data_IF_118156832763
#
_entry.id   IF_118156832763
#
_cell.length_a   1.000
_cell.length_b   1.000
_cell.length_c   1.000
_cell.angle_alpha   90.00
_cell.angle_beta   90.00
_cell.angle_gamma   90.00
#
_symmetry.space_group_name_H-M   'P 1'
#
loop_
_entity.id
_entity.type
_entity.pdbx_description
1 polymer ?
#
# COMPACT_ATOMS: atom_id res chain seq x y z
N UNK A 1 58.63 -4.50 13.62
CA UNK A 1 57.35 -5.50 12.70
C UNK A 1 55.99 -4.38 12.76
N UNK A 2 55.60 -3.84 12.05
CA UNK A 2 54.57 -3.31 11.77
C UNK A 2 53.58 -4.07 11.50
N UNK A 3 52.52 -4.18 12.36
CA UNK A 3 51.16 -4.90 11.94
C UNK A 3 50.49 -4.36 10.86
N UNK A 4 50.16 -4.58 9.90
CA UNK A 4 48.88 -4.23 9.30
C UNK A 4 47.93 -4.50 9.12
N UNK A 5 47.12 -3.55 9.20
CA UNK A 5 45.13 -3.40 9.82
C UNK A 5 44.72 -3.67 8.39
N UNK A 6 44.91 -5.06 8.13
CA UNK A 6 43.45 -5.53 7.27
C UNK A 6 42.13 -4.20 6.82
N UNK A 7 42.18 -3.56 5.95
CA UNK A 7 40.64 -3.08 6.09
C UNK A 7 39.57 -4.06 5.80
N UNK A 8 38.55 -3.72 6.97
CA UNK A 8 36.93 -4.27 7.42
C UNK A 8 36.37 -4.47 5.79
N UNK A 9 36.31 -5.36 4.74
CA UNK A 9 35.59 -5.23 4.30
C UNK A 9 33.87 -4.84 3.86
N UNK A 10 34.16 -3.77 3.65
CA UNK A 10 33.09 -2.81 4.16
C UNK A 10 31.74 -3.55 4.14
N UNK A 11 30.83 -3.44 5.61
CA UNK A 11 29.19 -3.49 5.61
C UNK A 11 28.98 -2.30 4.49
N UNK A 12 27.83 -2.84 3.77
CA UNK A 12 27.23 -1.77 2.77
C UNK A 12 25.87 -0.81 4.46
N UNK A 13 26.59 0.32 3.87
CA UNK A 13 25.50 1.13 4.95
C UNK A 13 24.19 0.53 5.41
N UNK A 14 24.15 0.53 6.41
CA UNK A 14 22.38 0.08 6.31
C UNK A 14 21.63 1.07 5.83
N UNK A 15 19.97 0.44 5.37
CA UNK A 15 19.05 1.04 4.20
C UNK A 15 18.77 2.36 5.49
N UNK A 16 19.06 3.61 5.06
CA UNK A 16 18.12 4.81 5.62
C UNK A 16 16.76 4.69 6.37
N UNK A 17 16.03 4.14 5.52
CA UNK A 17 14.68 3.94 5.90
C UNK A 17 13.79 2.64 5.08
N UNK A 18 12.65 2.10 5.50
CA UNK A 18 11.91 1.08 4.81
C UNK A 18 10.47 1.69 3.46
N UNK A 19 10.31 0.73 2.69
CA UNK A 19 9.25 1.14 1.90
C UNK A 19 8.01 0.71 2.30
N UNK A 20 6.54 1.56 2.24
CA UNK A 20 5.42 0.35 2.03
C UNK A 20 4.82 1.32 1.18
N UNK A 21 4.30 0.25 -0.21
CA UNK A 21 3.73 0.26 -1.40
C UNK A 21 2.34 -0.34 -1.41
N UNK A 22 1.45 1.04 -1.96
CA UNK A 22 -0.18 0.43 -2.29
C UNK A 22 0.09 -0.44 -3.84
N UNK A 23 -0.81 -0.92 -3.79
CA UNK A 23 -0.66 -1.85 -4.90
C UNK A 23 -1.34 -1.10 -6.10
N UNK A 24 -2.95 -1.16 -6.15
CA UNK A 24 -3.84 -0.36 -6.93
C UNK A 24 -4.17 1.20 -7.35
N UNK A 25 -3.36 1.06 -8.60
CA UNK A 25 -3.21 2.63 -9.00
C UNK A 25 -2.22 3.12 -8.38
N UNK A 26 -1.72 2.55 -7.46
CA UNK A 26 0.01 2.86 -6.93
C UNK A 26 1.15 1.60 -8.05
N UNK A 27 1.48 0.73 -7.80
CA UNK A 27 2.37 -0.08 -8.53
C UNK A 27 1.77 -0.53 -10.02
N UNK A 28 0.02 -1.20 -9.93
CA UNK A 28 -0.08 -0.87 -11.20
C UNK A 28 -0.93 0.08 -11.23
N UNK A 29 -1.41 0.25 -12.94
CA UNK A 29 -2.04 1.49 -13.21
C UNK A 29 -3.58 1.40 -12.75
N UNK A 30 -4.20 0.56 -13.29
CA UNK A 30 -5.92 0.24 -12.84
C UNK A 30 -6.14 0.52 -11.87
N UNK A 31 -7.41 0.36 -10.69
CA UNK A 31 -7.82 -0.35 -9.97
C UNK A 31 -8.15 -2.07 -10.08
N UNK A 32 -7.22 -2.85 -9.61
CA UNK A 32 -7.30 -4.15 -10.64
C UNK A 32 -9.09 -4.67 -10.17
N UNK A 33 -9.38 -4.44 -8.83
CA UNK A 33 -11.37 -4.73 -8.41
C UNK A 33 -11.91 -4.63 -9.19
N UNK A 34 -11.76 -2.79 -9.80
CA UNK A 34 -12.93 -2.25 -10.76
C UNK A 34 -12.83 -3.07 -12.36
N UNK A 35 -11.42 -3.29 -12.61
CA UNK A 35 -11.14 -4.30 -13.83
C UNK A 35 -12.00 -5.34 -13.79
N UNK A 36 -11.74 -6.30 -12.75
CA UNK A 36 -11.91 -7.46 -12.44
C UNK A 36 -13.71 -7.23 -12.55
N UNK A 37 -14.77 -6.18 -12.02
CA UNK A 37 -15.68 -5.99 -11.53
C UNK A 37 -16.68 -5.44 -12.86
N UNK A 38 -15.56 -5.15 -14.11
CA UNK A 38 -16.03 -4.29 -15.06
C UNK A 38 -16.25 -6.05 -15.95
N UNK A 39 -15.08 -6.81 -15.85
CA UNK A 39 -15.10 -8.21 -16.91
C UNK A 39 -15.67 -9.27 -16.39
N UNK A 40 -15.84 -9.26 -15.09
CA UNK A 40 -17.00 -10.89 -14.70
C UNK A 40 -17.98 -10.42 -14.26
N UNK A 41 -18.47 -9.22 -13.77
CA UNK A 41 -20.00 -8.81 -13.45
C UNK A 41 -20.54 -7.93 -14.18
N UNK A 42 -21.58 -8.71 -15.03
CA UNK A 42 -22.25 -7.56 -16.08
C UNK A 42 -23.18 -6.51 -15.26
N UNK A 43 -23.34 -6.50 -14.22
CA UNK A 43 -23.86 -5.31 -13.83
C UNK A 43 -22.85 -4.56 -12.83
N UNK A 44 -22.09 -5.43 -12.63
CA UNK A 44 -20.69 -4.78 -11.32
C UNK A 44 -20.30 -3.33 -11.77
N UNK A 45 -20.46 -2.51 -12.50
CA UNK A 45 -19.99 -1.28 -12.76
C UNK A 45 -20.77 -0.38 -12.27
N UNK A 46 -22.46 -0.99 -12.48
CA UNK A 46 -23.50 0.35 -12.07
C UNK A 46 -23.08 0.18 -10.52
N UNK A 47 -23.50 -1.11 -9.66
CA UNK A 47 -23.78 -1.36 -8.12
C UNK A 47 -21.92 -0.52 -7.81
N UNK A 48 -20.96 -0.83 -8.40
CA UNK A 48 -19.83 -0.25 -7.94
C UNK A 48 -19.42 1.50 -7.84
N UNK A 49 -20.37 1.93 -9.14
CA UNK A 49 -20.43 2.98 -8.94
C UNK A 49 -21.76 3.58 -7.25
N UNK A 50 -22.58 2.80 -7.83
CA UNK A 50 -23.34 3.27 -6.38
C UNK A 50 -22.73 3.16 -5.23
N UNK A 51 -22.05 2.19 -4.93
CA UNK A 51 -21.40 1.60 -3.66
C UNK A 51 -20.39 3.10 -3.86
N UNK A 52 -19.49 3.52 -4.61
CA UNK A 52 -18.84 4.63 -4.43
C UNK A 52 -19.40 6.29 -3.95
N UNK A 53 -20.26 6.24 -4.78
CA UNK A 53 -21.68 7.37 -4.15
C UNK A 53 -21.78 7.59 -2.71
N UNK A 54 -22.13 6.07 -2.18
CA UNK A 54 -22.82 6.19 -0.87
C UNK A 54 -21.75 5.95 -0.09
N UNK A 55 -19.88 5.46 0.10
CA UNK A 55 -18.83 5.60 0.48
C UNK A 55 -18.42 7.43 0.57
N UNK A 56 -18.71 8.06 -0.71
CA UNK A 56 -18.22 9.59 -0.51
C UNK A 56 -19.25 10.43 0.32
N UNK A 57 -20.47 10.27 0.14
CA UNK A 57 -21.50 10.14 1.17
C UNK A 57 -21.19 10.01 2.54
N UNK A 58 -20.29 9.26 3.10
CA UNK A 58 -20.53 9.00 3.88
C UNK A 58 -21.66 7.99 4.93
N UNK A 59 -22.21 7.43 3.96
CA UNK A 59 -23.14 6.37 4.59
C UNK A 59 -22.73 5.31 4.73
N UNK A 60 -21.37 4.34 4.07
CA UNK A 60 -21.24 3.48 4.16
C UNK A 60 -19.70 3.48 4.52
N UNK A 61 -18.60 2.81 5.14
CA UNK A 61 -17.09 2.55 5.57
C UNK A 61 -16.49 1.81 4.29
N UNK A 62 -15.28 2.16 4.90
CA UNK A 62 -14.89 1.48 3.34
C UNK A 62 -14.78 0.19 3.39
N UNK A 63 -14.91 -0.52 4.93
CA UNK A 63 -14.83 -1.68 4.69
C UNK A 63 -16.17 -2.36 4.31
N UNK A 64 -17.23 -1.83 4.43
CA UNK A 64 -18.78 -2.06 4.13
C UNK A 64 -18.65 -1.55 2.48
N UNK A 65 -18.24 -1.03 2.21
CA UNK A 65 -17.91 -0.53 -0.07
C UNK A 65 -17.18 -1.53 -0.57
N UNK A 66 -16.05 -2.16 0.27
CA UNK A 66 -15.14 -3.45 -0.44
C UNK A 66 -16.32 -4.42 -0.15
N UNK A 67 -16.45 -4.82 1.23
CA UNK A 67 -17.28 -6.12 1.51
C UNK A 67 -18.54 -5.90 0.16
N UNK A 68 -18.94 -4.95 -0.38
CA UNK A 68 -19.98 -5.05 -1.47
C UNK A 68 -19.30 -5.19 -2.78
N UNK A 69 -18.15 -5.11 -3.15
CA UNK A 69 -17.45 -4.99 -4.13
C UNK A 69 -17.16 -6.57 -4.98
N UNK A 70 -16.61 -6.87 -3.56
CA UNK A 70 -16.21 -8.48 -3.12
C UNK A 70 -17.30 -9.29 -3.86
N UNK A 71 -18.41 -8.68 -3.49
CA UNK A 71 -19.48 -9.84 -3.54
C UNK A 71 -19.92 -9.90 -4.94
N UNK A 72 -19.60 -8.71 -6.06
CA UNK A 72 -19.89 -9.11 -6.93
C UNK A 72 -19.23 -10.06 -8.13
N UNK A 73 -17.97 -10.22 -7.33
CA UNK A 73 -16.92 -11.06 -8.24
C UNK A 73 -17.17 -12.69 -8.11
N UNK A 74 -17.35 -13.19 -9.22
CA UNK A 74 -17.88 -14.83 -9.28
C UNK A 74 -16.58 -15.15 -8.77
N UNK A 75 -16.65 -16.25 -7.36
CA UNK A 75 -15.59 -16.17 -6.58
C UNK A 75 -14.87 -17.97 -6.93
N UNK A 76 -15.85 -18.67 -7.83
CA UNK A 76 -16.02 -19.75 -8.62
C UNK A 76 -15.13 -19.92 -9.26
N UNK A 77 -14.81 -18.46 -10.06
CA UNK A 77 -14.03 -17.87 -11.10
C UNK A 77 -12.53 -17.46 -10.82
N UNK A 78 -11.96 -18.13 -9.69
CA UNK A 78 -10.77 -17.10 -8.73
C UNK A 78 -9.67 -17.30 -9.91
N UNK A 79 -9.80 -18.38 -9.93
CA UNK A 79 -8.23 -19.07 -11.14
C UNK A 79 -8.51 -18.12 -12.44
N UNK A 80 -9.46 -17.93 -12.66
CA UNK A 80 -9.73 -17.26 -14.30
C UNK A 80 -9.45 -15.82 -14.10
N UNK A 81 -10.17 -15.41 -12.74
CA UNK A 81 -10.07 -13.57 -12.82
C UNK A 81 -8.17 -13.35 -12.23
N UNK A 82 -7.46 -14.45 -11.72
CA UNK A 82 -5.95 -14.26 -11.42
C UNK A 82 -5.32 -13.98 -12.66
N UNK A 83 -5.70 -15.13 -13.29
CA UNK A 83 -5.15 -15.50 -14.86
C UNK A 83 -5.23 -14.21 -15.78
N UNK A 84 -6.32 -13.76 -15.37
CA UNK A 84 -6.72 -12.24 -16.69
C UNK A 84 -5.52 -11.23 -15.85
N UNK A 85 -5.88 -10.97 -14.70
CA UNK A 85 -4.98 -10.35 -13.73
C UNK A 85 -3.36 -10.40 -14.38
N UNK A 86 -3.47 -11.49 -14.60
CA UNK A 86 -1.55 -11.25 -14.90
C UNK A 86 -1.78 -11.45 -16.60
N UNK A 87 -2.48 -11.45 -17.14
CA UNK A 87 -2.20 -11.04 -18.70
C UNK A 87 -2.77 -9.63 -19.16
N UNK A 88 -3.28 -8.40 -18.42
CA UNK A 88 -3.98 -7.81 -18.63
C UNK A 88 -3.16 -6.43 -18.03
N UNK A 89 -3.07 -6.57 -16.31
CA UNK A 89 -2.54 -5.75 -15.29
C UNK A 89 -1.40 -5.24 -15.73
N UNK A 90 -0.93 -4.30 -16.23
CA UNK A 90 0.71 -3.83 -16.37
C UNK A 90 1.12 -2.72 -15.48
N UNK A 91 2.43 -2.85 -15.34
CA UNK A 91 3.02 -2.14 -14.15
C UNK A 91 3.14 -0.92 -14.48
N UNK A 92 2.75 0.22 -12.99
CA UNK A 92 3.60 1.35 -13.31
C UNK A 92 4.75 2.11 -13.81
N UNK A 93 4.47 2.97 -14.94
CA UNK A 93 6.24 3.46 -15.45
C UNK A 93 6.95 3.29 -14.10
N UNK A 94 7.97 3.12 -14.05
CA UNK A 94 8.90 3.63 -12.85
C UNK A 94 9.00 2.16 -12.09
N UNK A 95 8.01 1.48 -11.57
CA UNK A 95 7.41 0.78 -10.74
C UNK A 95 8.53 -0.75 -11.16
N UNK A 96 9.09 -1.49 -12.19
CA UNK A 96 10.28 -2.02 -12.12
C UNK A 96 11.42 -1.73 -11.46
N UNK A 97 11.66 -0.55 -11.70
CA UNK A 97 13.21 -0.22 -11.66
C UNK A 97 12.67 0.63 -10.22
N UNK A 98 12.01 0.83 -9.31
CA UNK A 98 11.74 1.21 -8.39
C UNK A 98 12.49 -0.01 -7.66
N UNK A 99 11.84 -1.01 -7.85
CA UNK A 99 11.54 -2.06 -7.11
C UNK A 99 13.00 -3.24 -7.11
N UNK A 100 13.39 -3.15 -8.12
CA UNK A 100 15.27 -3.38 -8.54
C UNK A 100 15.66 -2.22 -7.88
N UNK A 101 15.89 -1.10 -8.02
CA UNK A 101 16.55 -0.29 -6.74
C UNK A 101 16.24 -0.60 -5.68
N UNK A 102 15.14 -0.86 -4.84
CA UNK A 102 15.20 -1.38 -3.52
C UNK A 102 15.46 -2.78 -3.28
N UNK A 103 15.77 -3.62 -4.17
CA UNK A 103 16.03 -4.65 -3.72
C UNK A 103 17.91 -5.09 -3.81
N UNK A 104 18.41 -4.08 -4.95
CA UNK A 104 19.87 -3.76 -4.84
C UNK A 104 20.59 -2.96 -3.91
N UNK A 105 19.82 -2.32 -3.58
CA UNK A 105 20.11 -1.45 -2.11
C UNK A 105 20.08 -2.41 -0.68
N UNK A 106 19.44 -3.56 -0.68
CA UNK A 106 18.67 -4.34 0.52
C UNK A 106 18.00 -3.18 1.34
N UNK A 107 16.98 -2.18 0.90
CA UNK A 107 16.09 -1.22 1.20
C UNK A 107 14.91 -2.18 1.51
N UNK A 108 14.45 -2.71 2.64
CA UNK A 108 13.19 -3.27 3.53
C UNK A 108 12.11 -2.64 2.57
N UNK A 109 11.01 -3.77 2.00
CA UNK A 109 10.03 -3.03 0.90
C UNK A 109 9.14 -4.09 1.03
N UNK A 110 7.69 -3.52 1.33
CA UNK A 110 6.61 -4.68 1.40
C UNK A 110 5.15 -3.98 0.76
N UNK A 111 4.46 -4.38 0.27
CA UNK A 111 3.02 -4.27 -0.71
C UNK A 111 2.05 -4.33 0.44
N UNK A 112 1.38 -3.11 1.16
CA UNK A 112 0.33 -2.75 1.63
C UNK A 112 -1.17 -2.57 0.41
N UNK A 113 -1.85 -3.07 0.67
CA UNK A 113 -2.91 -3.26 -0.34
C UNK A 113 -4.15 -3.67 0.57
N UNK A 114 -5.60 -2.53 -0.11
CA UNK A 114 -6.46 -3.25 0.13
C UNK A 114 -7.07 -4.29 -1.11
N UNK A 115 -6.51 -4.76 -1.65
CA UNK A 115 -7.14 -5.66 -2.75
C UNK A 115 -7.10 -6.55 -2.27
N UNK A 116 -6.91 -7.82 -3.04
CA UNK A 116 -6.99 -9.41 -2.99
C UNK A 116 -5.68 -10.00 -3.03
N UNK A 117 -5.22 -11.13 -2.33
CA UNK A 117 -3.84 -11.63 -2.37
C UNK A 117 -3.84 -12.23 -3.80
N UNK A 118 -5.04 -12.92 -4.20
CA UNK A 118 -4.81 -13.72 -5.22
C UNK A 118 -4.86 -13.13 -6.65
N UNK A 119 -4.80 -11.79 -6.53
CA UNK A 119 -4.69 -10.67 -7.96
C UNK A 119 -3.24 -10.28 -7.54
N UNK A 120 -3.09 -9.65 -6.79
CA UNK A 120 -1.76 -9.39 -6.13
C UNK A 120 -0.52 -9.95 -6.37
N UNK A 121 -0.83 -10.96 -5.94
CA UNK A 121 0.93 -11.98 -5.86
C UNK A 121 1.11 -12.10 -7.21
N UNK A 122 0.49 -13.18 -7.95
CA UNK A 122 0.72 -13.63 -9.10
C UNK A 122 1.25 -12.56 -10.06
N UNK A 123 1.00 -11.09 -10.27
CA UNK A 123 1.11 -9.69 -10.71
C UNK A 123 2.81 -9.53 -10.57
N UNK A 124 3.10 -9.85 -9.07
CA UNK A 124 4.33 -9.46 -8.38
C UNK A 124 5.54 -10.34 -9.22
N UNK A 125 4.37 -11.50 -8.89
CA UNK A 125 5.48 -12.82 -9.68
C UNK A 125 5.71 -13.27 -10.63
N UNK A 126 4.86 -12.61 -11.55
CA UNK A 126 5.05 -12.50 -12.96
C UNK A 126 6.32 -11.56 -13.15
N UNK A 127 6.39 -10.52 -12.74
CA UNK A 127 7.69 -9.56 -12.26
C UNK A 127 8.72 -10.01 -11.86
N UNK A 128 8.91 -10.63 -11.30
CA UNK A 128 10.11 -11.48 -10.50
C UNK A 128 9.92 -11.31 -9.29
N UNK A 129 9.16 -10.30 -8.46
CA UNK A 129 9.34 -9.75 -7.07
C UNK A 129 8.84 -10.45 -5.92
N UNK A 130 9.02 -10.73 -4.95
CA UNK A 130 9.16 -11.90 -3.65
C UNK A 130 9.30 -10.84 -3.02
N UNK A 131 8.16 -9.78 -2.65
CA UNK A 131 8.06 -9.09 -1.75
C UNK A 131 6.96 -9.09 -0.76
N UNK A 132 7.46 -8.81 1.01
CA UNK A 132 5.97 -9.27 1.76
C UNK A 132 4.73 -8.40 0.84
N UNK A 133 3.61 -8.99 1.44
CA UNK A 133 2.44 -8.42 0.76
C UNK A 133 1.40 -8.61 1.98
N UNK A 134 0.80 -7.19 2.44
CA UNK A 134 0.07 -6.97 3.49
C UNK A 134 -1.70 -6.74 2.78
N UNK A 135 -2.42 -7.59 2.58
CA UNK A 135 -3.62 -7.62 2.11
C UNK A 135 -4.85 -8.43 2.37
N UNK A 136 -6.65 -8.03 1.88
CA UNK A 136 -6.68 -8.60 2.04
C UNK A 136 -7.08 -9.99 1.35
N UNK A 137 -8.11 -10.85 1.83
CA UNK A 137 -8.08 -12.04 0.95
C UNK A 137 -9.66 -12.83 1.26
N UNK A 138 -9.79 -13.81 0.24
CA UNK A 138 -10.91 -14.62 0.01
C UNK A 138 -10.41 -16.03 0.66
N UNK A 139 -11.08 -16.17 2.09
CA UNK A 139 -11.45 -17.77 2.53
C UNK A 139 -12.39 -18.11 1.78
N UNK A 140 -12.43 -19.62 2.84
CA UNK A 140 -13.48 -20.50 2.52
C UNK A 140 -13.61 -21.09 4.02
N UNK A 141 -14.90 -20.61 4.17
CA UNK A 141 -15.17 -21.29 5.58
C UNK A 141 -15.66 -22.87 5.98
N UNK A 142 -15.01 -23.33 5.12
CA UNK A 142 -15.10 -24.98 4.89
C UNK A 142 -14.80 -25.47 3.70
N UNK A 143 -14.26 -27.01 3.67
CA UNK A 143 -13.88 -27.14 2.32
C UNK A 143 -15.08 -27.46 1.25
N UNK A 144 -15.41 -26.62 0.46
CA UNK A 144 -16.69 -26.63 -0.28
C UNK A 144 -17.62 -25.40 0.03
N UNK A 145 -17.42 -24.84 1.49
CA UNK A 145 -18.40 -24.02 1.77
C UNK A 145 -18.33 -22.51 1.06
N UNK A 146 -18.77 -21.48 1.41
CA UNK A 146 -18.85 -20.52 0.63
C UNK A 146 -17.92 -19.58 0.92
N UNK A 147 -17.52 -18.87 -0.36
CA UNK A 147 -16.17 -17.92 0.20
C UNK A 147 -17.07 -16.81 0.83
N UNK A 148 -15.64 -15.80 1.52
CA UNK A 148 -16.03 -15.05 2.08
C UNK A 148 -14.47 -13.98 2.54
N UNK A 149 -15.08 -12.69 2.28
CA UNK A 149 -13.58 -12.01 2.35
C UNK A 149 -13.23 -11.67 3.77
N UNK A 150 -11.77 -11.88 4.07
CA UNK A 150 -10.79 -12.14 5.36
C UNK A 150 -10.42 -10.83 5.42
N UNK A 151 -9.76 -10.39 6.58
CA UNK A 151 -9.08 -9.14 6.65
C UNK A 151 -7.94 -9.39 7.92
N UNK A 152 -6.98 -10.19 7.27
CA UNK A 152 -6.20 -10.87 8.36
C UNK A 152 -5.18 -9.41 8.94
N UNK A 153 -5.14 -8.61 8.01
CA UNK A 153 -4.39 -7.09 8.64
C UNK A 153 -5.19 -6.21 8.67
N UNK A 154 -6.70 -6.54 9.28
CA UNK A 154 -7.55 -6.03 9.90
C UNK A 154 -7.51 -5.37 11.21
N UNK A 155 -8.07 -4.25 11.58
CA UNK A 155 -7.78 -3.65 13.46
C UNK A 155 -8.79 -4.71 13.95
N UNK A 156 -8.41 -5.06 14.91
CA UNK A 156 -9.05 -5.84 15.67
C UNK A 156 -10.28 -5.54 16.32
N UNK A 157 -10.85 -4.29 16.46
CA UNK A 157 -11.81 -3.28 17.45
C UNK A 157 -12.32 -2.30 16.59
N UNK A 158 -11.32 -1.54 15.37
CA UNK A 158 -11.66 -1.07 14.34
C UNK A 158 -12.49 -1.34 13.17
N UNK A 159 -13.80 -1.08 12.66
CA UNK A 159 -14.32 -1.64 11.57
C UNK A 159 -14.36 -0.65 10.12
N UNK A 160 -13.72 0.50 10.28
CA UNK A 160 -13.73 1.30 9.00
C UNK A 160 -13.00 1.38 7.56
N UNK A 161 -11.90 0.35 8.06
CA UNK A 161 -11.02 -0.18 7.00
C UNK A 161 -11.62 -1.63 6.97
N UNK A 162 -10.91 -2.65 5.87
CA UNK A 162 -10.74 -3.92 5.69
C UNK A 162 -9.52 -4.15 6.28
N UNK A 163 -8.55 -4.43 5.72
CA UNK A 163 -7.10 -4.15 5.77
C UNK A 163 -6.92 -2.27 6.60
N UNK A 164 -5.90 -2.36 7.93
CA UNK A 164 -5.73 -1.40 8.60
C UNK A 164 -4.26 -0.64 8.13
N UNK A 165 -4.08 -0.51 6.83
CA UNK A 165 -2.57 0.14 6.51
C UNK A 165 -2.16 1.37 7.82
N UNK A 166 -2.86 1.93 8.36
CA UNK A 166 -2.16 2.91 9.55
C UNK A 166 -1.51 1.75 10.77
N UNK A 167 -2.48 0.95 10.84
CA UNK A 167 -1.88 -0.27 12.02
C UNK A 167 0.24 -1.12 11.26
N UNK A 168 -0.82 -1.61 9.78
CA UNK A 168 0.65 -2.28 9.53
C UNK A 168 1.92 -0.89 9.22
N UNK A 169 1.60 0.23 8.92
CA UNK A 169 3.22 1.20 9.31
C UNK A 169 3.30 1.70 10.38
N UNK A 170 2.57 1.47 11.80
CA UNK A 170 2.88 1.57 13.06
C UNK A 170 3.70 0.19 13.28
N UNK A 171 3.18 -1.11 13.09
CA UNK A 171 4.36 -1.95 13.22
C UNK A 171 5.56 -1.52 12.70
N UNK A 172 5.31 -1.41 11.32
CA UNK A 172 7.05 -1.20 10.95
C UNK A 172 7.90 0.39 11.33
N UNK A 173 7.42 1.23 11.67
CA UNK A 173 7.77 1.84 12.20
C UNK A 173 8.16 1.30 14.05
N UNK A 174 7.78 0.46 14.25
CA UNK A 174 8.33 0.35 15.93
C UNK A 174 10.41 -0.46 15.49
N UNK A 175 10.62 -0.76 14.08
CA UNK A 175 11.78 -1.25 13.49
C UNK A 175 12.80 -0.71 13.71
N UNK A 176 12.72 0.90 13.61
CA UNK A 176 13.69 1.98 14.36
C UNK A 176 14.18 2.44 12.45
N UNK A 177 13.70 2.18 11.57
CA UNK A 177 13.78 2.80 10.13
C UNK A 177 12.71 3.65 10.08
N UNK A 178 12.89 4.96 9.66
CA UNK A 178 11.53 5.77 9.06
C UNK A 178 10.81 4.81 8.18
N UNK A 179 9.52 4.83 8.07
CA UNK A 179 8.67 4.94 7.10
C UNK A 179 8.61 5.43 5.57
N UNK A 180 8.65 5.27 4.52
CA UNK A 180 8.20 6.23 3.10
C UNK A 180 7.12 4.79 2.65
N UNK A 181 5.89 5.54 3.06
CA UNK A 181 4.78 5.32 2.31
C UNK A 181 4.62 6.13 0.49
N UNK A 182 4.08 4.99 -0.22
CA UNK A 182 3.74 5.54 -1.32
C UNK A 182 2.29 5.18 -1.96
N UNK A 183 1.52 6.07 -2.05
CA UNK A 183 -0.16 5.29 -2.43
C UNK A 183 -0.90 6.47 -3.14
N UNK A 184 -1.88 6.59 -3.68
CA UNK A 184 -2.97 7.24 -4.61
C UNK A 184 -4.07 7.33 -3.98
N UNK A 185 -4.98 6.39 -3.15
CA UNK A 185 -6.31 6.50 -3.14
C UNK A 185 -6.61 6.88 -2.04
N UNK A 186 -8.44 6.83 -1.79
CA UNK A 186 -8.75 6.65 -0.48
C UNK A 186 -8.44 5.76 0.85
N UNK A 187 -7.87 4.58 0.07
CA UNK A 187 -7.33 4.02 1.66
C UNK A 187 -6.13 4.01 2.59
N UNK A 188 -5.55 4.78 1.92
CA UNK A 188 -4.17 5.04 1.93
C UNK A 188 -4.04 6.29 3.37
N UNK A 189 -5.44 7.14 2.86
CA UNK A 189 -5.44 8.35 3.89
C UNK A 189 -4.44 8.09 5.57
N UNK A 190 -5.05 7.03 6.55
CA UNK A 190 -4.40 6.73 7.58
C UNK A 190 -3.31 6.26 7.74
N UNK A 191 -2.81 5.94 6.77
CA UNK A 191 -1.24 4.98 6.26
C UNK A 191 -0.37 6.44 6.07
N UNK A 192 -0.85 7.56 5.33
CA UNK A 192 0.13 8.72 5.15
C UNK A 192 -0.16 9.64 6.47
N UNK A 193 -1.06 9.65 7.78
CA UNK A 193 -0.84 10.31 8.69
C UNK A 193 0.07 9.65 9.60
N UNK A 194 0.54 8.81 9.56
CA UNK A 194 1.19 7.73 10.50
C UNK A 194 2.90 7.37 9.99
N UNK A 195 3.01 7.83 8.39
CA UNK A 195 3.90 7.53 7.77
C UNK A 195 5.40 8.51 8.33
N UNK A 196 6.45 8.01 7.80
CA UNK A 196 7.54 9.43 8.61
C UNK A 196 7.61 10.44 6.97
N UNK A 197 7.14 9.63 5.84
CA UNK A 197 7.84 10.49 4.46
C UNK A 197 6.91 9.67 3.69
N UNK A 198 5.85 10.68 2.47
CA UNK A 198 4.92 10.41 2.14
C UNK A 198 4.88 10.84 0.58
N UNK A 199 4.32 10.04 -0.57
CA UNK A 199 4.49 9.82 -2.19
C UNK A 199 3.13 9.85 -2.29
N UNK A 200 2.48 10.59 -3.38
CA UNK A 200 1.45 10.57 -3.03
C UNK A 200 0.63 11.05 -4.53
N UNK A 201 -0.16 10.46 -4.83
CA UNK A 201 -0.99 11.22 -6.45
C UNK A 201 -2.77 11.19 -6.04
N UNK A 202 -3.30 11.77 -6.85
CA UNK A 202 -5.08 11.47 -7.43
C UNK A 202 -5.31 11.59 -5.66
N UNK A 203 -6.55 10.67 -4.84
CA UNK A 203 -7.17 11.48 -4.05
C UNK A 203 -6.04 11.91 -2.52
N UNK A 204 -5.41 10.50 -2.80
CA UNK A 204 -4.44 11.19 -1.44
C UNK A 204 -3.47 12.15 -1.46
N UNK A 205 -3.51 12.65 -2.59
CA UNK A 205 -2.43 13.84 -2.80
C UNK A 205 -3.12 14.77 -2.27
N UNK A 206 -4.29 14.93 -2.70
CA UNK A 206 -5.23 16.29 -2.35
C UNK A 206 -5.62 16.17 -1.11
N UNK A 207 -6.20 14.96 -0.22
CA UNK A 207 -6.18 14.91 1.39
C UNK A 207 -4.97 14.86 1.90
N UNK A 208 -3.70 14.69 1.61
CA UNK A 208 -2.30 15.24 1.93
C UNK A 208 -2.43 16.57 2.21
N UNK A 209 -2.64 17.14 0.81
CA UNK A 209 -2.76 18.83 0.80
C UNK A 209 -3.69 19.54 2.20
N UNK A 210 -5.02 19.05 2.00
CA UNK A 210 -5.87 19.54 2.81
C UNK A 210 -5.99 19.52 4.35
N UNK A 211 -4.69 17.96 4.61
CA UNK A 211 -4.36 18.38 5.94
C UNK A 211 -3.52 19.17 6.01
N UNK A 212 -2.48 19.26 5.26
CA UNK A 212 -0.88 19.59 5.69
C UNK A 212 0.02 19.00 6.01
N UNK A 213 -0.49 17.57 5.37
CA UNK A 213 0.49 16.87 5.56
C UNK A 213 1.56 17.00 4.57
N UNK A 214 2.78 16.76 4.65
CA UNK A 214 4.23 17.15 3.92
C UNK A 214 4.27 15.60 2.44
N UNK A 215 4.09 16.00 1.43
CA UNK A 215 3.96 15.44 0.46
C UNK A 215 4.67 15.36 -0.77
N UNK A 216 5.46 14.31 -1.27
CA UNK A 216 5.87 14.77 -2.31
C UNK A 216 4.82 13.74 -3.79
N UNK A 217 4.45 14.82 -4.51
CA UNK A 217 3.80 14.48 -5.33
C UNK A 217 4.39 13.39 -6.42
N UNK A 218 3.29 12.34 -7.46
CA UNK A 218 4.14 11.45 -8.18
C UNK A 218 2.80 11.41 -9.78
N UNK A 219 3.52 11.01 -10.66
CA UNK A 219 2.73 10.22 -11.83
C UNK A 219 2.97 9.32 -11.77
N UNK A 220 4.34 9.16 -12.21
CA UNK A 220 4.80 7.49 -12.35
C UNK A 220 6.26 7.25 -11.27
N UNK A 221 6.66 6.30 -11.22
CA UNK A 221 7.57 5.89 -10.22
C UNK A 221 8.85 6.29 -10.30
N UNK A 222 8.85 6.73 -11.67
CA UNK A 222 10.44 7.25 -11.97
C UNK A 222 11.27 8.13 -11.27
N UNK A 223 10.48 9.85 -10.62
CA UNK A 223 10.65 10.26 -9.60
C UNK A 223 10.87 10.18 -8.32
N UNK A 224 10.11 8.88 -7.95
CA UNK A 224 9.74 8.33 -6.59
C UNK A 224 11.47 7.61 -6.55
N UNK A 225 11.45 6.72 -7.45
CA UNK A 225 13.04 6.16 -7.92
C UNK A 225 14.32 7.01 -7.36
N UNK A 226 14.06 7.97 -8.44
CA UNK A 226 15.31 8.46 -8.11
C UNK A 226 15.31 9.43 -7.03
N UNK A 227 14.44 9.70 -6.39
CA UNK A 227 14.25 10.64 -4.92
C UNK A 227 14.90 9.71 -4.19
N UNK A 228 14.30 8.58 -3.44
CA UNK A 228 15.10 7.47 -3.25
C UNK A 228 16.24 6.87 -3.08
N UNK A 229 16.68 6.83 -4.32
CA UNK A 229 18.14 6.95 -4.89
C UNK A 229 19.08 7.76 -4.44
N UNK A 230 18.69 9.08 -4.63
CA UNK A 230 19.34 10.24 -3.75
C UNK A 230 19.30 10.53 -2.20
N UNK A 231 18.65 9.74 -1.43
CA UNK A 231 18.52 9.55 0.10
C UNK A 231 19.42 8.36 0.24
N UNK A 232 19.42 7.12 -0.31
CA UNK A 232 20.38 6.32 -0.18
C UNK A 232 21.27 6.18 -0.37
N UNK A 233 22.11 7.35 -1.64
CA UNK A 233 23.27 7.81 -1.56
C UNK A 233 23.69 8.50 -1.04
N UNK A 234 23.30 9.39 -0.19
CA UNK A 234 23.30 10.28 1.20
C UNK A 234 23.48 12.05 -0.08
N UNK A 235 23.09 11.81 -1.02
CA UNK A 235 22.74 13.16 -2.07
C UNK A 235 22.19 13.79 -1.67
N UNK A 236 20.84 13.43 -0.90
CA UNK A 236 19.98 14.23 -0.14
C UNK A 236 19.45 13.70 1.08
N UNK A 237 18.96 14.79 1.86
CA UNK A 237 18.39 14.58 3.68
C UNK A 237 17.08 13.87 2.94
N UNK A 238 16.80 12.72 3.86
CA UNK A 238 15.51 12.05 4.22
C UNK A 238 14.63 13.15 4.74
N UNK A 239 13.31 13.63 4.55
CA UNK A 239 13.03 14.63 4.50
C UNK A 239 11.57 14.37 5.87
N UNK A 240 12.40 13.88 7.02
CA UNK A 240 11.53 12.97 7.88
C UNK A 240 10.74 14.61 8.54
N UNK A 241 9.62 13.73 8.79
CA UNK A 241 8.48 14.92 9.24
C UNK A 241 8.56 15.02 10.95
N UNK A 242 8.38 15.68 11.76
CA UNK A 242 8.09 16.09 12.46
C UNK A 242 6.86 15.30 13.40
N UNK A 243 6.68 15.18 14.43
CA UNK A 243 4.86 14.53 15.01
C UNK A 243 4.00 15.70 14.53
N UNK A 244 3.68 15.41 13.19
CA UNK A 244 2.22 15.96 13.13
C UNK A 244 0.92 15.50 14.00
N UNK A 245 0.88 16.52 15.09
CA UNK A 245 -0.89 16.25 15.58
C UNK A 245 -1.68 16.20 14.30
N UNK A 246 -1.93 15.15 13.70
CA UNK A 246 -3.26 15.23 13.14
C UNK A 246 -4.49 15.43 14.20
N UNK A 247 -5.05 16.95 14.28
CA UNK A 247 -6.02 16.85 15.05
C UNK A 247 -7.36 16.85 14.17
N UNK A 248 -8.23 16.13 14.36
CA UNK A 248 -9.07 15.66 13.63
C UNK A 248 -8.91 14.07 12.66
N UNK A 249 -8.67 13.20 12.67
CA UNK A 249 -8.27 12.08 12.19
C UNK A 249 -9.17 11.13 12.94
N UNK A 250 -10.49 10.64 11.80
CA UNK A 250 -11.50 9.84 11.69
C UNK A 250 -10.67 8.45 12.04
N UNK A 251 -10.02 8.14 11.97
CA UNK A 251 -9.02 7.06 12.61
C UNK A 251 -8.83 6.90 14.00
N UNK A 252 -9.16 6.10 14.82
CA UNK A 252 -8.46 5.85 16.24
C UNK A 252 -7.38 5.35 16.41
N UNK A 253 -6.89 4.93 15.22
CA UNK A 253 -5.68 4.31 15.19
C UNK A 253 -4.24 5.23 14.58
N UNK A 254 -4.55 5.89 13.71
CA UNK A 254 -3.43 7.18 13.49
C UNK A 254 -3.90 8.45 14.46
N UNK A 255 -5.20 8.72 14.83
CA UNK A 255 -5.14 9.81 15.86
C UNK A 255 -4.58 9.16 17.44
N UNK A 256 -5.09 8.22 17.45
CA UNK A 256 -4.00 7.61 18.90
C UNK A 256 -2.49 7.50 19.02
N UNK A 257 -1.66 7.75 18.08
CA UNK A 257 -0.56 7.89 17.86
C UNK A 257 0.07 9.47 18.21
N UNK A 258 -0.80 10.51 17.69
CA UNK A 258 -0.30 11.75 18.27
C UNK A 258 -0.62 12.45 19.72
N UNK A 259 -0.91 11.35 20.74
CA UNK A 259 -0.95 11.31 22.04
C UNK A 259 0.42 10.72 22.60
N UNK A 260 0.91 9.69 21.68
CA UNK A 260 1.75 9.08 22.29
C UNK A 260 3.06 9.48 22.66
N UNK A 261 3.55 10.44 21.63
CA UNK A 261 4.62 11.31 21.00
C UNK A 261 4.71 12.84 21.97
N UNK A 262 4.39 12.70 23.31
CA UNK A 262 4.17 13.87 24.02
C UNK A 262 5.60 13.60 25.28
#
# INVERSE_FOLDING_TARGET
>A
MRGETTPEKGRSPSPPFQVLLDFDGTLVEPNVAIELVAEFAPDGPRIAHEVDVQLHAGQITLREAWAREVALLPMDRIEEMSRYTVEHVPLRKGARELLQLLAARHVPVAVVSGGLDFYIRPVLEREGFHVPCFSDRVGRASEGGPFRLEHPYGHPTCRLCGICKAQVVLDHAQGKLPVVFVGDGSTDRYAAEVADVVFARHRLLTYCRERGIPVHPFEDLHPVRDQMAAWIDGRAGLPLRGSLGVADSRCPISSGLVLRKK
#
